data_IF_431264644115
#
_entry.id   IF_431264644115
#
_cell.length_a   1.000
_cell.length_b   1.000
_cell.length_c   1.000
_cell.angle_alpha   90.00
_cell.angle_beta   90.00
_cell.angle_gamma   90.00
#
_symmetry.space_group_name_H-M   'P 1'
#
loop_
_entity.id
_entity.type
_entity.pdbx_description
1 polymer ?
#
# COMPACT_ATOMS: atom_id res chain seq x y z
N UNK A 1 4.33 -3.62 -8.69
CA UNK A 1 4.38 -4.35 -7.47
C UNK A 1 4.72 -3.57 -5.93
N UNK A 2 3.79 -3.49 -4.22
CA UNK A 2 4.50 -2.68 -3.67
C UNK A 2 4.17 -1.45 -3.76
N UNK A 3 2.95 -1.45 -3.33
CA UNK A 3 1.82 -0.16 -2.99
C UNK A 3 1.59 -0.58 -1.51
N UNK A 4 2.14 0.56 -0.47
CA UNK A 4 1.36 0.69 0.87
C UNK A 4 0.00 2.16 0.89
N UNK A 5 -0.56 1.39 1.36
CA UNK A 5 -1.69 2.39 1.67
C UNK A 5 -1.97 2.48 2.69
N UNK A 6 -1.89 3.77 2.44
CA UNK A 6 -2.15 4.35 4.30
C UNK A 6 -3.13 5.35 4.13
N UNK A 7 -4.37 5.49 5.57
CA UNK A 7 -5.03 6.06 5.78
C UNK A 7 -4.72 7.26 6.41
N UNK A 8 -4.90 8.95 6.48
CA UNK A 8 -4.64 9.77 7.38
C UNK A 8 -6.07 10.54 7.57
N UNK A 9 -5.97 10.19 9.48
CA UNK A 9 -7.12 10.67 10.21
C UNK A 9 -6.84 12.31 10.03
N UNK A 10 -7.93 12.46 10.90
CA UNK A 10 -8.52 14.15 11.24
C UNK A 10 -7.29 14.98 12.12
N UNK A 11 -6.43 14.09 12.24
CA UNK A 11 -5.29 14.98 13.17
C UNK A 11 -3.95 14.96 12.18
N UNK A 12 -4.16 14.29 11.03
CA UNK A 12 -2.53 14.36 10.43
C UNK A 12 -1.74 12.80 10.35
N UNK A 13 -2.51 12.17 11.55
CA UNK A 13 -2.03 10.80 11.92
C UNK A 13 -2.04 9.83 10.55
N UNK A 14 -0.80 8.75 10.19
CA UNK A 14 -0.99 8.18 9.30
C UNK A 14 -1.01 6.58 9.65
N UNK A 15 -2.39 6.27 9.40
CA UNK A 15 -2.12 4.97 9.72
C UNK A 15 -2.29 3.78 8.77
N UNK A 16 -0.76 2.82 9.06
CA UNK A 16 -1.15 1.82 7.90
C UNK A 16 -1.99 1.04 7.18
N UNK A 17 -2.73 0.78 6.10
CA UNK A 17 -4.18 -0.35 6.34
C UNK A 17 -3.84 -1.59 5.38
N UNK A 18 -3.23 -1.33 4.42
CA UNK A 18 -2.18 -1.97 3.28
C UNK A 18 -1.04 -2.50 2.85
N UNK A 19 -0.33 -3.32 2.95
CA UNK A 19 1.05 -3.60 1.80
C UNK A 19 0.92 -4.53 1.23
N UNK A 20 0.79 -4.00 -0.37
CA UNK A 20 0.51 -4.79 -1.14
C UNK A 20 1.73 -5.29 -2.12
N UNK A 21 2.34 -6.28 -1.58
CA UNK A 21 3.38 -6.82 -1.94
C UNK A 21 3.54 -7.76 -2.90
N UNK A 22 1.79 -8.76 -2.96
CA UNK A 22 1.62 -9.46 -3.82
C UNK A 22 1.02 -9.26 -4.76
N UNK A 23 1.32 -9.84 -5.99
CA UNK A 23 0.79 -9.54 -7.22
C UNK A 23 -0.96 -10.06 -7.42
N UNK A 24 -2.03 -9.21 -7.51
CA UNK A 24 -3.43 -9.81 -7.95
C UNK A 24 -4.05 -9.42 -6.37
N UNK A 25 -3.07 -9.59 -5.40
CA UNK A 25 -3.75 -9.07 -3.98
C UNK A 25 -4.78 -7.98 -3.55
N UNK A 26 -5.73 -8.05 -2.92
CA UNK A 26 -7.47 -7.27 -3.38
C UNK A 26 -7.21 -6.67 -1.67
N UNK A 27 -7.44 -6.00 -1.26
CA UNK A 27 -7.63 -5.43 0.11
C UNK A 27 -8.83 -4.19 -0.02
N UNK A 28 -9.65 -4.57 0.83
CA UNK A 28 -10.90 -3.88 0.92
C UNK A 28 -10.51 -2.16 1.95
N UNK A 29 -10.67 -1.25 1.54
CA UNK A 29 -10.04 0.08 2.04
C UNK A 29 -11.10 0.58 2.65
N UNK A 30 -12.34 0.71 1.72
CA UNK A 30 -13.66 1.27 2.65
C UNK A 30 -14.83 0.53 2.53
N UNK A 31 -16.33 0.46 3.09
CA UNK A 31 -16.86 -0.64 3.11
C UNK A 31 -18.39 0.19 2.49
N UNK A 32 -19.32 -0.14 1.83
CA UNK A 32 -20.41 0.31 1.23
C UNK A 32 -21.43 0.52 2.43
N UNK A 33 -22.44 1.07 2.34
CA UNK A 33 -23.79 1.43 3.14
C UNK A 33 -24.35 0.27 2.58
N UNK A 34 -25.60 -0.21 3.90
CA UNK A 34 -26.34 -1.15 3.78
C UNK A 34 -27.13 -0.83 2.25
N UNK A 35 -27.76 -1.51 1.75
CA UNK A 35 -28.72 -1.05 0.64
C UNK A 35 -29.59 -0.86 1.46
N UNK A 36 -30.63 0.03 0.84
CA UNK A 36 -31.99 0.53 0.81
C UNK A 36 -32.97 -0.42 0.31
N UNK A 37 -33.91 -0.41 1.45
CA UNK A 37 -35.56 -1.14 0.70
C UNK A 37 -36.22 -0.66 -0.24
N UNK A 38 -36.62 -1.11 -1.62
CA UNK A 38 -37.55 -0.76 -2.19
C UNK A 38 -38.80 -0.66 -1.60
N UNK A 39 -40.29 0.46 -2.04
CA UNK A 39 -41.52 -0.17 -1.29
C UNK A 39 -42.11 -1.13 -1.89
N UNK A 40 -41.60 -2.43 -2.74
CA UNK A 40 -42.38 -3.76 -2.92
C UNK A 40 -42.33 -4.34 -1.27
N UNK A 41 -41.16 -4.33 -0.47
CA UNK A 41 -40.86 -5.13 0.14
C UNK A 41 -41.80 -4.42 1.70
N UNK A 42 -42.59 -3.45 1.75
CA UNK A 42 -43.66 -2.87 2.37
C UNK A 42 -45.00 -3.17 2.28
N UNK A 43 -45.06 -3.97 1.04
CA UNK A 43 -46.60 -4.56 0.86
C UNK A 43 -47.08 -5.16 2.12
N UNK A 44 -48.45 -5.44 2.47
CA UNK A 44 -48.76 -5.77 3.45
C UNK A 44 -50.37 -6.00 2.86
N UNK A 45 -51.18 -7.09 3.31
CA UNK A 45 -52.76 -7.01 3.38
C UNK A 45 -53.06 -5.87 3.62
N UNK A 46 -52.85 -5.18 4.53
CA UNK A 46 -53.04 -3.64 5.21
C UNK A 46 -52.97 -2.31 3.91
N UNK A 47 -51.72 -2.58 3.55
CA UNK A 47 -51.14 -1.81 2.30
C UNK A 47 -50.48 -2.67 1.40
N UNK A 48 -51.28 -2.48 0.85
CA UNK A 48 -51.25 -2.75 -1.25
C UNK A 48 -50.64 -2.01 -1.90
N UNK A 49 -50.43 -0.62 -1.67
CA UNK A 49 -49.60 0.59 -2.02
C UNK A 49 -49.01 1.03 -0.98
N UNK A 50 -47.61 0.48 -1.16
CA UNK A 50 -46.80 1.11 0.11
C UNK A 50 -45.95 2.27 -0.88
N UNK A 51 -46.41 3.43 -0.28
CA UNK A 51 -45.70 4.58 -0.82
C UNK A 51 -43.96 5.15 0.14
N UNK A 52 -43.79 4.17 0.83
CA UNK A 52 -42.56 4.39 1.45
C UNK A 52 -41.19 3.35 1.02
N UNK A 53 -40.03 4.09 0.96
CA UNK A 53 -39.04 3.19 0.93
C UNK A 53 -37.98 3.47 1.55
N UNK A 54 -37.10 2.16 1.73
CA UNK A 54 -35.38 3.05 2.70
C UNK A 54 -34.95 3.42 1.90
N UNK A 55 -33.73 4.99 2.12
CA UNK A 55 -32.90 5.26 1.26
C UNK A 55 -31.67 3.96 1.74
N UNK A 56 -30.37 3.59 0.83
CA UNK A 56 -28.87 2.83 1.59
C UNK A 56 -28.42 4.23 2.29
N UNK A 57 -28.19 3.18 3.21
CA UNK A 57 -26.73 3.61 4.11
C UNK A 57 -25.81 4.26 3.23
N UNK A 58 -25.22 5.39 3.83
CA UNK A 58 -23.78 6.24 3.34
C UNK A 58 -22.68 4.96 3.16
N UNK A 59 -21.56 5.07 2.25
CA UNK A 59 -20.39 4.02 2.60
C UNK A 59 -19.70 5.08 3.27
N UNK A 60 -18.39 4.28 3.70
CA UNK A 60 -17.31 4.94 4.39
C UNK A 60 -16.84 5.39 3.01
N UNK A 61 -16.13 6.99 3.45
CA UNK A 61 -15.70 7.60 2.67
C UNK A 61 -14.21 7.67 3.55
N UNK A 62 -12.99 7.58 2.54
CA UNK A 62 -11.54 7.76 3.79
C UNK A 62 -10.48 8.07 2.89
N UNK A 63 -9.54 9.50 3.21
CA UNK A 63 -8.51 9.98 2.53
C UNK A 63 -7.11 8.63 2.38
N UNK A 64 -7.04 8.53 1.07
CA UNK A 64 -6.00 7.43 1.01
C UNK A 64 -4.72 8.10 0.65
N UNK A 65 -3.29 7.18 0.93
CA UNK A 65 -1.97 8.20 0.33
C UNK A 65 -1.85 6.72 -0.26
N UNK A 66 -1.96 6.38 -1.27
CA UNK A 66 -0.78 5.54 -2.06
C UNK A 66 0.48 6.00 -1.96
N UNK A 67 1.76 4.82 -1.54
CA UNK A 67 3.32 5.09 -1.79
C UNK A 67 3.32 3.79 -2.24
N UNK A 68 3.64 4.16 -3.57
CA UNK A 68 4.06 2.82 -4.19
C UNK A 68 5.88 3.00 -4.30
N UNK A 69 6.19 1.96 -3.36
CA UNK A 69 7.67 1.50 -3.35
C UNK A 69 8.18 1.09 -4.57
N UNK A 70 9.44 1.56 -4.81
CA UNK A 70 10.04 0.90 -5.87
C UNK A 70 10.78 -0.08 -5.62
N UNK A 71 10.42 -1.48 -5.95
CA UNK A 71 11.02 -2.42 -6.14
C UNK A 71 11.70 -3.18 -7.70
N UNK A 72 13.30 -2.78 -6.25
CA UNK A 72 14.19 -3.33 -7.44
C UNK A 72 14.54 -4.85 -6.63
N UNK A 73 14.68 -6.00 -7.94
CA UNK A 73 14.57 -7.23 -7.21
C UNK A 73 15.88 -7.44 -7.01
N UNK A 74 16.74 -6.34 -7.44
CA UNK A 74 18.53 -6.82 -6.83
C UNK A 74 18.88 -5.15 -7.30
N UNK A 75 19.68 -4.98 -6.14
CA UNK A 75 20.67 -3.66 -5.84
C UNK A 75 21.82 -4.01 -5.96
N UNK A 76 22.42 -2.64 -6.77
CA UNK A 76 23.95 -2.81 -7.29
C UNK A 76 24.67 -1.70 -5.80
N UNK A 77 25.50 -2.67 -4.90
CA UNK A 77 26.48 -2.14 -4.03
C UNK A 77 27.73 -1.99 -4.58
N UNK A 78 28.51 -0.94 -3.81
CA UNK A 78 30.40 -0.98 -3.96
C UNK A 78 30.66 0.46 -4.48
N UNK A 79 31.80 0.64 -4.03
CA UNK A 79 32.18 1.97 -3.84
C UNK A 79 31.96 3.06 -5.07
N UNK A 80 32.23 4.11 -5.16
CA UNK A 80 32.50 5.16 -6.58
C UNK A 80 33.54 4.24 -7.32
N UNK A 81 32.95 4.37 -8.74
CA UNK A 81 33.44 4.05 -10.18
C UNK A 81 33.65 2.35 -9.74
N UNK A 82 33.07 1.50 -9.09
CA UNK A 82 33.50 -0.09 -9.06
C UNK A 82 32.54 -0.19 -10.22
N UNK A 83 31.58 0.95 -11.29
CA UNK A 83 31.15 0.41 -12.35
C UNK A 83 29.69 -0.12 -12.00
N UNK A 84 29.28 0.32 -11.31
CA UNK A 84 27.55 0.02 -11.13
C UNK A 84 27.26 0.10 -11.98
N UNK A 85 26.90 1.71 -12.83
CA UNK A 85 26.39 2.61 -13.49
C UNK A 85 26.46 1.15 -15.02
N UNK A 86 27.60 1.35 -15.24
CA UNK A 86 28.17 0.78 -16.52
C UNK A 86 27.76 -0.33 -16.92
N UNK A 87 27.28 -1.43 -15.45
CA UNK A 87 26.74 -2.57 -15.24
C UNK A 87 25.14 -2.27 -15.52
N UNK A 88 24.92 -1.38 -15.79
CA UNK A 88 23.42 -1.07 -15.68
C UNK A 88 22.82 -1.02 -17.27
N UNK A 89 24.15 0.10 -17.52
CA UNK A 89 23.96 0.28 -19.13
C UNK A 89 23.77 -0.77 -19.82
N UNK A 90 24.43 -1.35 -19.07
CA UNK A 90 24.61 -2.98 -20.49
C UNK A 90 23.51 -4.10 -19.82
N UNK A 91 23.48 -3.94 -18.92
CA UNK A 91 22.00 -5.20 -18.58
C UNK A 91 20.82 -4.60 -19.13
N UNK A 92 20.61 -3.46 -19.17
CA UNK A 92 19.33 -2.97 -19.64
C UNK A 92 19.41 -2.50 -21.20
N UNK A 93 19.53 -3.01 -21.95
CA UNK A 93 19.28 -3.12 -23.56
C UNK A 93 18.18 -1.91 -23.80
N UNK A 94 17.39 -1.54 -23.02
CA UNK A 94 16.34 -0.31 -23.21
C UNK A 94 17.09 0.55 -22.08
N UNK A 95 17.28 2.07 -23.07
CA UNK A 95 18.12 2.89 -22.28
C UNK A 95 17.06 2.44 -20.58
N UNK A 96 17.94 2.64 -19.22
CA UNK A 96 17.85 3.18 -18.20
C UNK A 96 16.95 3.95 -18.05
N UNK A 97 16.02 3.67 -17.62
CA UNK A 97 14.75 4.80 -17.43
C UNK A 97 15.04 5.43 -15.77
N UNK A 98 15.55 6.67 -15.96
CA UNK A 98 15.64 7.38 -14.89
C UNK A 98 13.90 7.66 -14.13
N UNK A 99 13.66 7.31 -13.41
CA UNK A 99 12.44 7.54 -12.25
C UNK A 99 12.62 9.08 -11.81
N UNK A 100 11.69 9.42 -12.33
CA UNK A 100 11.39 10.86 -11.56
C UNK A 100 10.30 10.46 -10.40
N UNK A 101 10.74 10.31 -9.06
CA UNK A 101 10.35 10.09 -7.72
C UNK A 101 9.73 11.70 -6.95
N UNK A 102 8.66 11.82 -6.82
CA UNK A 102 8.51 13.18 -6.50
C UNK A 102 9.37 13.57 -4.86
N UNK A 103 9.64 12.45 -4.53
CA UNK A 103 10.31 12.19 -2.85
C UNK A 103 11.53 12.00 -2.75
N UNK A 104 12.59 11.71 -3.69
CA UNK A 104 13.71 11.78 -4.02
C UNK A 104 14.51 12.81 -4.50
N UNK A 105 15.14 13.32 -3.39
CA UNK A 105 16.62 14.20 -4.25
C UNK A 105 17.46 13.38 -4.95
N UNK A 106 17.86 11.99 -4.83
CA UNK A 106 18.54 11.81 -6.15
C UNK A 106 17.37 10.61 -6.92
N UNK A 107 17.73 10.42 -8.02
CA UNK A 107 16.94 9.92 -9.40
C UNK A 107 17.61 8.21 -9.10
N UNK A 108 16.85 7.05 -8.79
CA UNK A 108 17.48 6.03 -8.82
C UNK A 108 17.42 5.91 -10.15
N UNK A 109 18.91 5.17 -10.87
CA UNK A 109 18.69 4.34 -12.18
C UNK A 109 18.29 2.95 -12.51
N UNK A 110 17.34 2.69 -13.00
CA UNK A 110 16.60 1.63 -13.36
C UNK A 110 17.23 1.04 -14.19
N UNK A 111 17.68 -0.51 -14.04
CA UNK A 111 17.79 -1.41 -15.22
C UNK A 111 16.66 -2.67 -15.17
N UNK A 112 16.55 -3.04 -16.74
CA UNK A 112 15.47 -3.92 -16.48
C UNK A 112 16.10 -5.35 -17.45
N UNK A 113 16.17 -6.37 -16.94
CA UNK A 113 16.65 -7.40 -17.75
C UNK A 113 15.56 -9.00 -17.78
N UNK A 114 15.09 -9.18 -18.98
CA UNK A 114 14.70 -10.45 -19.44
C UNK A 114 15.39 -11.91 -19.06
N UNK A 115 15.53 -12.85 -18.58
CA UNK A 115 16.33 -13.98 -18.12
C UNK A 115 14.90 -14.65 -17.80
N UNK A 116 14.77 -16.16 -18.52
CA UNK A 116 14.75 -17.44 -18.66
C UNK A 116 12.98 -16.88 -18.09
N UNK A 117 12.65 -16.35 -18.88
CA UNK A 117 11.13 -15.86 -18.80
C UNK A 117 10.91 -15.42 -17.68
N UNK A 118 11.69 -14.82 -17.21
CA UNK A 118 11.26 -13.49 -15.69
C UNK A 118 11.70 -12.14 -16.20
N UNK A 119 11.62 -11.32 -16.01
CA UNK A 119 11.74 -9.71 -15.69
C UNK A 119 12.39 -9.74 -14.56
N UNK A 120 13.75 -8.80 -14.38
CA UNK A 120 14.12 -8.45 -13.26
C UNK A 120 14.39 -7.18 -13.21
N UNK A 121 14.48 -6.46 -11.97
CA UNK A 121 14.26 -4.80 -12.14
C UNK A 121 15.99 -4.68 -11.02
N UNK A 122 17.05 -4.53 -11.92
CA UNK A 122 17.91 -3.51 -11.17
C UNK A 122 18.02 -2.25 -11.02
N UNK A 123 18.27 -2.30 -9.92
CA UNK A 123 18.54 -0.49 -9.23
C UNK A 123 19.74 -0.41 -8.46
N UNK A 124 20.55 0.84 -9.30
CA UNK A 124 21.73 1.49 -8.51
C UNK A 124 21.71 1.99 -7.61
N UNK A 125 21.72 1.84 -6.52
CA UNK A 125 21.83 2.65 -5.11
C UNK A 125 22.89 3.69 -4.82
N UNK A 126 22.64 4.75 -5.85
CA UNK A 126 23.78 6.04 -5.45
C UNK A 126 24.11 6.33 -3.83
N UNK A 127 25.17 6.82 -3.58
CA UNK A 127 25.61 7.32 -1.62
C UNK A 127 25.50 6.62 -1.27
N UNK A 128 25.55 5.16 -0.64
CA UNK A 128 25.15 4.55 -0.15
C UNK A 128 26.91 4.67 0.97
N UNK A 129 27.89 5.12 0.13
CA UNK A 129 29.33 5.06 0.99
C UNK A 129 30.07 6.43 1.18
N UNK A 130 29.22 7.64 0.81
CA UNK A 130 29.57 9.09 1.10
C UNK A 130 28.70 9.61 1.90
N UNK A 131 28.73 9.48 3.44
CA UNK A 131 28.18 9.80 4.27
C UNK A 131 27.34 9.94 5.12
N UNK A 132 26.55 8.47 4.99
CA UNK A 132 25.12 7.93 5.95
C UNK A 132 25.94 7.65 7.63
N UNK A 133 27.35 8.14 7.78
CA UNK A 133 27.83 7.99 9.22
C UNK A 133 27.84 9.75 9.46
N UNK A 134 27.52 10.71 9.13
CA UNK A 134 27.93 11.79 9.20
C UNK A 134 26.15 12.47 8.89
N UNK A 135 25.76 12.00 8.60
CA UNK A 135 24.23 12.60 9.47
C UNK A 135 23.80 13.73 8.25
N UNK A 136 24.32 13.88 7.47
CA UNK A 136 24.32 14.67 5.74
C UNK A 136 23.61 14.02 5.14
N UNK A 137 23.44 12.54 5.44
CA UNK A 137 22.83 11.37 4.69
C UNK A 137 21.52 11.99 3.64
N UNK A 138 21.71 11.45 1.83
CA UNK A 138 21.04 11.03 1.20
C UNK A 138 19.30 10.30 2.30
N UNK A 139 18.27 11.10 2.03
CA UNK A 139 17.25 10.89 3.00
C UNK A 139 16.95 9.30 3.61
N UNK A 140 16.51 9.53 4.22
CA UNK A 140 15.85 7.65 5.16
C UNK A 140 15.02 7.49 4.04
N UNK A 141 14.16 8.18 3.29
CA UNK A 141 13.02 7.95 2.61
C UNK A 141 13.82 7.07 1.38
N UNK A 142 14.69 7.79 0.83
CA UNK A 142 15.04 6.72 -0.33
C UNK A 142 15.70 5.27 0.02
N UNK A 143 16.05 5.22 1.37
CA UNK A 143 16.45 4.05 1.60
C UNK A 143 15.48 2.91 2.39
N UNK A 144 14.34 3.31 2.59
CA UNK A 144 13.25 2.97 2.57
C UNK A 144 13.13 2.16 1.62
N UNK A 145 13.36 2.23 0.37
CA UNK A 145 12.53 1.81 -1.21
C UNK A 145 13.56 0.61 -1.35
N UNK A 146 14.96 0.76 -0.93
CA UNK A 146 16.00 -0.29 -1.06
C UNK A 146 15.99 -1.68 0.34
N UNK A 147 14.34 -1.59 1.05
CA UNK A 147 14.22 -2.25 2.18
C UNK A 147 13.54 -3.63 1.44
N UNK A 148 13.41 -3.61 0.16
CA UNK A 148 12.44 -4.57 -0.59
C UNK A 148 12.58 -4.79 -1.77
N UNK A 149 14.42 -4.57 -1.34
CA UNK A 149 15.50 -5.47 -2.66
C UNK A 149 15.63 -7.13 -2.07
N UNK A 150 15.70 -7.42 -2.67
CA UNK A 150 15.81 -9.84 -2.92
C UNK A 150 16.82 -9.62 -2.46
N UNK A 151 17.87 -8.99 -3.34
CA UNK A 151 19.44 -9.53 -3.87
C UNK A 151 20.04 -8.30 -4.25
N UNK A 152 21.51 -8.72 -3.05
CA UNK A 152 22.85 -7.43 -3.07
C UNK A 152 23.61 -7.91 -4.30
N UNK A 153 23.99 -7.10 -5.30
CA UNK A 153 25.54 -7.47 -5.93
C UNK A 153 26.24 -6.35 -5.61
N UNK A 154 27.16 -7.18 -4.90
CA UNK A 154 28.04 -6.46 -4.55
C UNK A 154 29.25 -6.23 -5.22
N UNK A 155 29.72 -5.10 -6.01
CA UNK A 155 30.65 -5.19 -7.24
C UNK A 155 31.63 -4.42 -6.35
N UNK A 156 32.96 -4.70 -6.24
CA UNK A 156 34.40 -4.68 -6.47
C UNK A 156 35.18 -4.28 -7.67
N UNK A 157 35.68 -3.43 -7.52
CA UNK A 157 36.49 -2.81 -8.44
C UNK A 157 37.93 -4.06 -8.69
N UNK A 158 38.15 -4.48 -9.83
CA UNK A 158 39.69 -5.34 -10.14
C UNK A 158 40.57 -4.56 -9.88
N UNK A 159 40.62 -3.68 -9.92
CA UNK A 159 41.59 -2.63 -10.48
C UNK A 159 42.24 -1.81 -8.98
N UNK A 160 41.47 -1.71 -8.07
CA UNK A 160 42.30 -1.87 -6.61
C UNK A 160 43.46 -2.75 -6.48
N UNK A 161 44.22 -1.99 -5.59
CA UNK A 161 45.02 -3.37 -5.10
C UNK A 161 44.78 -3.84 -3.53
N UNK A 162 43.71 -3.81 -2.87
CA UNK A 162 43.23 -5.12 -2.40
C UNK A 162 41.56 -5.24 -2.15
N UNK A 163 41.51 -6.10 -3.11
CA UNK A 163 39.86 -5.91 -3.01
C UNK A 163 39.01 -6.69 -1.68
N UNK A 164 39.90 -7.50 -1.10
CA UNK A 164 39.14 -7.85 0.18
C UNK A 164 39.00 -6.57 1.21
N UNK A 165 39.70 -5.63 1.40
CA UNK A 165 39.71 -5.14 2.07
C UNK A 165 38.41 -3.77 1.82
N UNK A 166 38.09 -3.84 0.35
CA UNK A 166 37.45 -2.93 -0.57
C UNK A 166 36.21 -3.22 -0.19
N UNK A 167 36.03 -4.61 -0.21
CA UNK A 167 34.89 -5.72 0.14
C UNK A 167 34.20 -5.29 1.56
N UNK A 168 35.15 -5.75 2.23
CA UNK A 168 34.60 -5.29 3.80
C UNK A 168 34.41 -3.79 4.79
N UNK A 169 34.94 -3.02 3.43
CA UNK A 169 34.78 -1.64 4.17
C UNK A 169 33.23 -1.25 3.41
N UNK A 170 32.82 -1.94 2.52
CA UNK A 170 31.32 -1.27 1.74
C UNK A 170 30.64 -2.29 2.90
N UNK A 171 30.98 -3.74 3.19
CA UNK A 171 29.78 -4.28 4.13
C UNK A 171 29.51 -3.95 5.35
N UNK A 172 30.91 -3.38 5.84
CA UNK A 172 30.34 -2.45 6.83
C UNK A 172 29.60 -1.29 7.37
N UNK A 173 29.81 -0.53 6.16
CA UNK A 173 28.73 0.60 5.70
C UNK A 173 27.34 -0.26 5.91
N UNK A 174 27.05 -0.91 4.59
CA UNK A 174 25.92 -1.52 4.55
C UNK A 174 25.53 -2.24 6.41
N UNK A 175 26.23 -3.08 6.91
CA UNK A 175 25.58 -2.91 8.33
C UNK A 175 24.96 -2.22 9.17
N UNK A 176 26.16 -0.82 8.96
CA UNK A 176 25.60 0.27 9.93
C UNK A 176 24.06 0.67 9.35
N UNK A 177 23.79 0.48 8.51
CA UNK A 177 22.30 1.01 8.03
C UNK A 177 20.98 0.08 8.56
N UNK A 178 20.33 0.86 8.92
CA UNK A 178 18.98 0.70 9.72
C UNK A 178 18.24 0.59 8.35
N UNK A 179 18.03 -0.55 8.37
CA UNK A 179 17.03 -1.51 7.35
C UNK A 179 17.36 -2.55 6.79
N UNK A 180 18.09 -3.50 7.71
CA UNK A 180 18.75 -4.50 7.67
C UNK A 180 18.92 -5.19 5.65
N UNK A 181 19.59 -4.57 5.33
CA UNK A 181 20.60 -4.27 3.90
C UNK A 181 21.33 -5.86 4.31
N UNK A 182 22.31 -5.68 5.38
CA UNK A 182 23.09 -7.01 5.55
C UNK A 182 22.82 -8.08 5.69
N UNK A 183 21.31 -8.44 6.43
CA UNK A 183 21.10 -9.60 6.27
C UNK A 183 19.89 -10.42 5.14
N UNK A 184 19.87 -9.51 4.10
CA UNK A 184 20.07 -10.13 2.54
C UNK A 184 21.05 -10.68 1.76
N UNK A 185 20.45 -11.61 0.88
CA UNK A 185 21.54 -12.14 0.18
C UNK A 185 22.24 -11.83 -0.32
N UNK A 186 23.82 -11.87 -0.80
CA UNK A 186 24.87 -11.15 -1.34
C UNK A 186 26.02 -11.98 -1.96
N UNK A 187 25.79 -11.25 -3.18
CA UNK A 187 26.82 -12.18 -4.52
C UNK A 187 28.06 -11.23 -4.10
N UNK A 188 29.10 -11.55 -4.02
CA UNK A 188 30.13 -10.78 -4.78
C UNK A 188 30.73 -10.60 -5.73
N UNK A 189 31.06 -9.69 -6.62
CA UNK A 189 31.10 -9.70 -7.92
C UNK A 189 32.74 -9.07 -8.10
N UNK A 190 33.93 -9.50 -8.65
CA UNK A 190 34.95 -8.50 -9.42
C UNK A 190 34.64 -8.60 -10.79
N UNK A 191 34.68 -7.15 -10.71
CA UNK A 191 34.34 -6.22 -11.93
C UNK A 191 35.79 -5.59 -12.47
N UNK A 192 35.68 -5.12 -13.48
CA UNK A 192 36.25 -4.92 -14.53
C UNK A 192 37.42 -5.87 -15.27
N UNK A 193 37.43 -7.03 -15.12
CA UNK A 193 37.97 -8.06 -15.52
C UNK A 193 38.81 -8.29 -16.99
N UNK A 194 38.28 -6.93 -17.97
CA UNK A 194 38.60 -6.94 -19.34
C UNK A 194 40.22 -6.15 -19.13
N UNK A 195 40.27 -5.52 -17.96
CA UNK A 195 41.59 -4.65 -17.75
C UNK A 195 42.70 -5.70 -17.36
N UNK A 196 44.09 -5.13 -18.46
CA UNK A 196 45.21 -6.16 -18.49
C UNK A 196 45.58 -6.66 -17.08
N UNK A 197 45.93 -5.67 -15.96
CA UNK A 197 46.56 -6.00 -14.75
C UNK A 197 45.82 -6.50 -13.98
N UNK A 198 44.67 -6.64 -14.08
CA UNK A 198 43.60 -7.35 -13.30
C UNK A 198 43.38 -8.64 -13.86
N UNK A 199 43.23 -9.47 -15.10
CA UNK A 199 43.37 -10.62 -15.78
C UNK A 199 44.96 -11.01 -15.50
N UNK A 200 45.84 -10.40 -15.58
CA UNK A 200 47.19 -10.91 -14.86
C UNK A 200 47.20 -11.43 -13.51
N UNK A 201 46.41 -10.94 -12.42
CA UNK A 201 46.15 -11.25 -11.38
C UNK A 201 45.07 -11.67 -10.55
N UNK A 202 44.35 -12.04 -11.81
CA UNK A 202 43.12 -12.54 -11.61
C UNK A 202 42.78 -13.31 -10.64
N UNK A 203 43.05 -15.23 -10.31
CA UNK A 203 43.46 -15.91 -9.38
C UNK A 203 43.49 -15.43 -7.98
N UNK A 204 44.65 -14.36 -7.72
CA UNK A 204 44.44 -13.73 -6.84
C UNK A 204 43.28 -13.04 -6.34
N UNK A 205 43.36 -12.37 -7.10
CA UNK A 205 41.91 -11.19 -6.34
C UNK A 205 40.84 -11.83 -6.11
N UNK A 206 41.06 -13.10 -7.24
CA UNK A 206 39.47 -13.76 -6.19
C UNK A 206 39.65 -15.03 -4.83
N UNK A 207 40.77 -15.77 -4.74
CA UNK A 207 41.01 -15.59 -3.85
C UNK A 207 40.79 -14.94 -2.16
N UNK A 208 41.40 -13.98 -2.91
CA UNK A 208 41.12 -12.86 -1.38
C UNK A 208 40.08 -12.01 -0.94
N UNK A 209 38.78 -11.60 -2.56
CA UNK A 209 37.54 -11.56 -2.78
C UNK A 209 36.73 -12.86 -1.86
N UNK A 210 37.08 -14.28 -2.05
CA UNK A 210 36.58 -15.37 -1.63
C UNK A 210 36.68 -15.52 -0.13
N UNK A 211 38.09 -14.93 0.27
CA UNK A 211 38.24 -15.27 1.61
C UNK A 211 37.57 -13.79 2.76
N UNK A 212 37.54 -12.73 2.12
CA UNK A 212 36.63 -11.54 2.43
C UNK A 212 34.96 -11.46 2.75
N UNK A 213 34.59 -12.24 1.63
CA UNK A 213 33.60 -12.28 1.51
C UNK A 213 32.82 -14.02 2.10
N UNK A 214 33.80 -14.95 2.38
CA UNK A 214 33.12 -16.11 2.24
C UNK A 214 32.06 -16.56 1.55
N UNK A 215 32.44 -16.45 -0.02
CA UNK A 215 31.65 -17.02 -0.88
C UNK A 215 32.02 -16.95 -2.27
N UNK A 216 32.02 -18.06 -3.32
CA UNK A 216 33.10 -17.52 -4.47
C UNK A 216 32.55 -16.59 -5.25
N UNK A 217 33.34 -15.59 -5.56
CA UNK A 217 32.57 -14.47 -6.50
C UNK A 217 32.76 -14.68 -7.75
N UNK A 218 32.14 -13.73 -8.40
CA UNK A 218 31.17 -13.78 -9.62
C UNK A 218 32.33 -12.94 -10.29
N UNK A 219 32.87 -13.13 -11.46
CA UNK A 219 34.01 -12.56 -12.56
C UNK A 219 32.75 -11.54 -13.35
N UNK A 220 32.98 -10.61 -13.36
CA UNK A 220 32.27 -9.46 -14.41
C UNK A 220 33.88 -8.49 -15.34
N UNK A 221 32.93 -8.01 -16.82
CA UNK A 221 33.58 -6.63 -17.60
C UNK A 221 32.28 -6.30 -17.49
N UNK A 222 31.72 -5.16 -16.75
CA UNK A 222 30.96 -4.68 -17.16
C UNK A 222 30.72 -3.47 -18.56
N UNK A 223 32.08 -3.56 -19.23
CA UNK A 223 32.17 -2.69 -20.85
C UNK A 223 31.99 -3.78 -21.40
N UNK A 224 32.58 -4.96 -21.38
CA UNK A 224 32.27 -5.89 -22.39
C UNK A 224 31.31 -6.96 -22.28
N UNK A 225 30.37 -6.94 -21.23
CA UNK A 225 29.77 -8.21 -21.11
C UNK A 225 29.96 -9.33 -20.14
N UNK A 226 31.80 -9.52 -20.30
CA UNK A 226 32.01 -10.83 -20.01
C UNK A 226 31.29 -11.27 -18.99
N UNK A 227 30.81 -12.60 -18.36
CA UNK A 227 30.96 -13.37 -17.16
C UNK A 227 29.04 -12.96 -17.06
N UNK A 228 28.80 -12.12 -17.69
CA UNK A 228 27.08 -11.54 -17.29
C UNK A 228 26.09 -12.09 -17.21
N UNK A 229 26.06 -13.18 -18.25
CA UNK A 229 24.84 -14.23 -18.32
C UNK A 229 25.40 -15.67 -17.12
N UNK A 230 26.32 -15.61 -17.16
CA UNK A 230 26.34 -16.84 -15.72
C UNK A 230 26.29 -16.25 -14.33
N UNK A 231 26.39 -14.24 -13.56
CA UNK A 231 25.94 -13.84 -12.98
C UNK A 231 24.47 -13.90 -12.89
N UNK A 232 23.67 -13.51 -14.11
CA UNK A 232 22.32 -13.82 -14.12
C UNK A 232 21.67 -15.35 -13.29
N UNK A 233 22.47 -16.15 -14.06
CA UNK A 233 21.81 -17.06 -13.82
C UNK A 233 22.23 -17.58 -12.40
N UNK A 234 23.45 -17.40 -11.50
CA UNK A 234 23.45 -17.18 -10.36
C UNK A 234 22.72 -16.42 -9.56
N UNK A 235 21.83 -15.16 -9.73
CA UNK A 235 21.11 -14.61 -9.51
C UNK A 235 19.50 -14.98 -9.23
N UNK A 236 19.23 -15.10 -10.80
CA UNK A 236 18.10 -15.37 -10.38
C UNK A 236 17.31 -16.40 -9.38
N UNK A 237 18.31 -17.49 -8.75
CA UNK A 237 17.19 -19.23 -7.95
C UNK A 237 17.08 -18.10 -6.50
N UNK A 238 18.15 -16.57 -6.28
CA UNK A 238 18.15 -16.31 -5.68
C UNK A 238 16.67 -15.21 -4.92
N UNK A 239 15.88 -14.96 -6.08
CA UNK A 239 15.28 -14.07 -6.19
C UNK A 239 13.93 -14.92 -5.91
N UNK A 240 12.85 -15.01 -5.30
CA UNK A 240 11.77 -16.42 -4.89
C UNK A 240 10.86 -15.54 -6.70
N UNK A 241 10.27 -16.84 -6.70
CA UNK A 241 9.35 -16.76 -8.33
C UNK A 241 8.13 -16.09 -7.51
N UNK A 242 7.61 -15.18 -8.14
CA UNK A 242 6.11 -14.74 -7.57
C UNK A 242 5.47 -15.40 -7.85
N UNK A 243 5.19 -16.38 -6.38
CA UNK A 243 3.78 -17.07 -6.55
C UNK A 243 3.19 -15.79 -7.32
N UNK A 244 2.32 -16.32 -8.45
CA UNK A 244 1.17 -16.03 -8.99
C UNK A 244 0.02 -16.73 -8.25
N UNK A 245 0.06 -16.60 -7.02
CA UNK A 245 -0.28 -17.89 -5.82
C UNK A 245 -2.16 -17.20 -6.24
N UNK A 246 -2.49 -18.39 -6.98
CA UNK A 246 -4.33 -18.82 -6.64
C UNK A 246 -4.54 -17.90 -5.75
N UNK A 247 -5.56 -17.48 -6.43
CA UNK A 247 -6.24 -16.23 -5.53
C UNK A 247 -6.64 -16.47 -4.27
N UNK A 248 -5.47 -16.49 -3.35
CA UNK A 248 -5.80 -16.64 -1.61
C UNK A 248 -6.63 -15.05 -1.72
N UNK A 249 -7.70 -15.17 -2.01
CA UNK A 249 -8.76 -14.48 -1.30
C UNK A 249 -9.06 -14.81 0.15
N UNK A 250 -7.89 -14.41 1.17
CA UNK A 250 -8.15 -13.91 2.09
C UNK A 250 -8.93 -12.73 1.71
N UNK A 251 -10.09 -13.17 1.38
CA UNK A 251 -11.60 -12.84 1.93
C UNK A 251 -11.26 -12.16 3.32
N UNK A 252 -11.03 -11.22 3.78
CA UNK A 252 -11.38 -10.98 4.90
C UNK A 252 -12.87 -11.26 5.19
N UNK A 253 -12.73 -12.41 5.93
CA UNK A 253 -14.21 -13.08 6.28
C UNK A 253 -15.37 -12.08 5.92
N UNK A 254 -16.07 -12.14 5.00
CA UNK A 254 -16.93 -11.08 5.29
C UNK A 254 -17.96 -12.15 6.71
N UNK A 255 -17.63 -11.39 7.39
CA UNK A 255 -18.07 -11.15 8.96
C UNK A 255 -19.61 -10.58 7.80
N UNK A 256 -20.47 -12.30 7.84
CA UNK A 256 -21.76 -12.08 7.10
C UNK A 256 -22.20 -11.16 8.42
N UNK A 257 -22.51 -9.57 8.30
CA UNK A 257 -23.08 -8.53 8.76
C UNK A 257 -24.49 -10.29 9.31
N UNK A 258 -24.61 -10.63 10.12
CA UNK A 258 -25.70 -11.46 10.23
C UNK A 258 -26.65 -10.88 10.58
N UNK A 259 -27.98 -11.13 10.36
CA UNK A 259 -29.28 -10.45 10.44
C UNK A 259 -29.15 -9.57 11.42
N UNK A 260 -28.94 -8.05 11.20
CA UNK A 260 -29.73 -6.82 12.15
C UNK A 260 -29.80 -7.43 13.78
N UNK A 261 -29.14 -7.20 14.55
CA UNK A 261 -29.57 -7.51 15.92
C UNK A 261 -31.33 -6.78 16.33
N UNK A 262 -31.58 -7.72 16.79
CA UNK A 262 -33.34 -7.59 17.02
C UNK A 262 -33.24 -6.57 18.40
N UNK A 263 -32.32 -5.75 18.36
CA UNK A 263 -32.43 -4.87 19.24
C UNK A 263 -33.32 -3.69 18.88
N UNK A 264 -34.54 -3.51 19.42
CA UNK A 264 -35.10 -1.94 19.03
C UNK A 264 -34.19 -0.80 18.92
N UNK A 265 -34.86 -0.44 17.97
CA UNK A 265 -33.96 0.76 17.75
C UNK A 265 -33.25 2.15 18.79
N UNK A 266 -33.05 2.45 18.94
CA UNK A 266 -32.37 3.53 19.77
C UNK A 266 -32.58 4.60 19.50
N UNK A 267 -34.26 5.29 19.68
CA UNK A 267 -34.85 6.39 19.94
C UNK A 267 -34.11 7.80 20.75
N UNK A 268 -33.45 8.98 20.23
CA UNK A 268 -32.95 9.97 21.24
C UNK A 268 -33.95 11.08 20.48
N UNK A 269 -34.28 11.91 21.36
CA UNK A 269 -34.83 13.41 21.57
C UNK A 269 -34.31 14.29 22.14
N UNK A 270 -33.68 15.29 21.33
CA UNK A 270 -33.32 16.73 22.06
C UNK A 270 -33.51 17.51 21.37
N UNK A 271 -33.46 18.58 22.42
CA UNK A 271 -33.93 19.98 22.14
C UNK A 271 -33.72 20.86 21.52
N UNK A 272 -33.88 21.16 20.25
CA UNK A 272 -32.46 22.39 19.67
C UNK A 272 -33.40 23.40 19.47
N UNK A 273 -32.97 24.63 20.33
CA UNK A 273 -34.21 25.95 20.31
C UNK A 273 -35.43 25.54 20.12
N UNK A 274 -36.62 25.89 19.19
CA UNK A 274 -37.83 25.71 19.23
C UNK A 274 -38.05 24.33 18.71
N UNK A 275 -36.99 23.32 17.79
CA UNK A 275 -37.46 22.46 17.50
C UNK A 275 -36.89 21.06 18.16
N UNK A 276 -37.67 19.99 18.19
CA UNK A 276 -37.75 18.71 19.11
C UNK A 276 -36.85 17.91 17.39
N UNK A 277 -35.18 17.43 17.89
CA UNK A 277 -34.51 16.74 16.99
C UNK A 277 -34.55 15.21 17.13
N UNK A 278 -35.14 14.47 16.27
CA UNK A 278 -34.95 12.93 16.46
C UNK A 278 -34.07 12.31 15.83
N UNK A 279 -33.39 11.19 16.45
CA UNK A 279 -32.32 10.10 16.26
C UNK A 279 -32.56 9.49 16.50
N UNK A 280 -32.92 8.83 15.14
CA UNK A 280 -33.54 7.37 14.80
C UNK A 280 -32.97 6.57 13.55
N UNK A 281 -32.20 5.65 13.83
CA UNK A 281 -31.26 5.81 12.26
C UNK A 281 -32.00 5.33 11.36
N UNK A 282 -32.88 4.11 11.36
CA UNK A 282 -33.62 3.38 10.52
C UNK A 282 -34.90 4.50 10.33
N UNK A 283 -35.43 5.23 11.17
CA UNK A 283 -36.32 5.96 10.11
C UNK A 283 -36.11 7.00 9.39
N UNK A 284 -34.55 7.68 9.94
CA UNK A 284 -33.78 8.48 9.31
C UNK A 284 -33.64 8.32 7.50
N UNK A 285 -33.51 6.81 6.94
CA UNK A 285 -33.28 6.49 6.31
C UNK A 285 -34.73 6.26 4.82
N UNK A 286 -36.19 6.16 6.06
CA UNK A 286 -36.96 6.70 4.58
C UNK A 286 -36.97 8.52 4.24
N UNK A 287 -36.57 8.87 5.11
CA UNK A 287 -36.67 10.49 4.69
C UNK A 287 -36.82 11.20 3.50
N UNK A 288 -35.70 10.56 3.29
CA UNK A 288 -34.82 10.96 1.80
C UNK A 288 -35.89 10.39 0.62
N UNK A 289 -36.97 9.10 0.86
CA UNK A 289 -37.34 8.96 0.14
C UNK A 289 -39.10 9.04 0.33
N UNK A 290 -39.53 9.47 1.09
CA UNK A 290 -40.58 9.92 1.51
C UNK A 290 -41.37 11.43 0.86
N UNK A 291 -42.34 11.26 -0.27
CA UNK A 291 -42.85 12.96 -0.63
C UNK A 291 -44.29 13.51 0.39
N UNK A 292 -43.21 14.56 1.14
CA UNK A 292 -44.18 14.72 2.41
C UNK A 292 -45.44 15.71 2.18
N UNK A 293 -45.62 15.71 0.68
CA UNK A 293 -46.51 16.46 0.31
C UNK A 293 -47.94 15.40 0.03
N UNK A 294 -47.60 14.19 -0.35
CA UNK A 294 -48.77 13.17 -0.31
C UNK A 294 -48.93 13.13 1.15
N UNK A 295 -50.33 12.90 1.57
CA UNK A 295 -50.82 12.78 2.77
C UNK A 295 -51.35 11.44 3.54
N UNK A 296 -50.93 10.32 1.95
CA UNK A 296 -51.01 8.95 2.19
C UNK A 296 -49.89 8.67 2.91
N UNK A 297 -48.48 9.28 2.16
CA UNK A 297 -47.16 9.02 2.41
C UNK A 297 -46.81 9.46 3.83
N UNK A 298 -47.52 10.69 4.27
CA UNK A 298 -47.01 11.18 5.86
C UNK A 298 -47.93 10.03 6.70
N UNK A 299 -49.39 9.63 6.24
CA UNK A 299 -49.81 8.61 6.97
C UNK A 299 -48.72 7.43 7.07
N UNK A 300 -48.34 6.90 6.42
CA UNK A 300 -47.48 5.54 6.28
C UNK A 300 -46.18 5.99 6.84
N UNK A 301 -45.86 6.69 6.99
CA UNK A 301 -44.33 7.27 7.90
C UNK A 301 -44.98 7.35 9.25
N UNK A 302 -45.83 8.12 9.25
CA UNK A 302 -46.25 8.21 10.66
C UNK A 302 -46.39 6.38 11.71
N UNK A 303 -47.12 5.57 11.01
CA UNK A 303 -47.47 4.57 11.37
C UNK A 303 -46.08 3.98 11.41
N UNK A 304 -44.63 4.49 10.53
CA UNK A 304 -43.34 3.94 10.85
C UNK A 304 -42.94 4.85 12.19
N UNK A 305 -43.42 5.96 11.98
CA UNK A 305 -42.71 6.46 13.71
C UNK A 305 -43.23 5.81 14.83
N UNK A 306 -44.60 5.48 14.68
CA UNK A 306 -45.40 5.06 16.20
C UNK A 306 -44.54 2.96 16.14
N UNK A 307 -43.96 2.64 15.30
CA UNK A 307 -43.60 0.98 14.96
C UNK A 307 -42.18 1.20 15.81
N UNK A 308 -41.25 2.30 15.40
CA UNK A 308 -40.37 2.56 16.13
C UNK A 308 -40.23 3.21 17.14
N UNK A 309 -41.48 3.58 18.09
CA UNK A 309 -41.57 4.21 19.26
C UNK A 309 -41.24 5.62 19.39
N UNK A 310 -41.16 6.30 18.15
CA UNK A 310 -40.76 7.76 18.27
C UNK A 310 -42.21 8.39 18.19
N UNK A 311 -42.88 8.40 18.41
CA UNK A 311 -44.08 8.78 18.95
C UNK A 311 -44.12 9.07 20.45
N UNK A 312 -44.24 7.85 21.05
CA UNK A 312 -44.04 7.50 22.58
C UNK A 312 -43.17 8.66 22.80
N UNK A 313 -41.75 8.53 22.59
CA UNK A 313 -40.80 9.13 23.07
C UNK A 313 -41.04 10.78 22.47
N UNK A 314 -41.40 11.35 21.89
CA UNK A 314 -41.87 12.71 21.57
C UNK A 314 -42.75 12.77 22.67
N UNK A 315 -44.15 12.14 22.82
CA UNK A 315 -45.40 12.76 24.03
C UNK A 315 -44.21 13.13 25.09
N UNK A 316 -43.25 11.72 25.81
CA UNK A 316 -42.42 11.97 26.64
C UNK A 316 -41.57 13.04 26.74
N UNK A 317 -41.35 13.59 25.89
CA UNK A 317 -39.86 14.96 25.75
C UNK A 317 -41.30 16.11 25.84
N UNK A 318 -42.49 15.87 25.60
CA UNK A 318 -43.00 17.39 25.76
C UNK A 318 -43.87 18.09 24.67
N UNK A 319 -43.74 17.27 23.49
CA UNK A 319 -43.92 17.85 22.01
C UNK A 319 -45.06 18.08 22.35
N UNK A 320 -45.88 19.62 21.88
CA UNK A 320 -46.96 19.71 21.69
C UNK A 320 -47.61 20.07 20.29
N UNK A 321 -49.10 20.02 19.85
CA UNK A 321 -49.45 20.40 18.25
C UNK A 321 -48.99 21.58 18.19
N UNK A 322 -48.62 21.72 16.74
CA UNK A 322 -47.76 23.01 16.64
C UNK A 322 -46.37 22.80 16.28
N UNK A 323 -45.41 22.62 16.97
CA UNK A 323 -44.36 22.45 17.50
C UNK A 323 -43.36 21.64 16.00
N UNK A 324 -42.41 22.18 15.77
CA UNK A 324 -41.55 21.35 14.84
C UNK A 324 -40.76 19.84 14.96
N UNK A 325 -40.63 19.64 14.25
CA UNK A 325 -40.15 17.94 14.69
C UNK A 325 -39.16 17.74 13.45
N UNK A 326 -38.20 17.99 13.82
CA UNK A 326 -36.57 17.53 12.89
C UNK A 326 -36.22 16.01 12.80
N UNK A 327 -36.10 15.38 11.34
CA UNK A 327 -35.86 14.38 11.23
C UNK A 327 -34.79 13.75 10.53
N UNK A 328 -33.55 13.72 10.52
CA UNK A 328 -32.54 14.42 9.49
C UNK A 328 -32.70 15.22 8.72
N UNK A 329 -32.92 15.15 7.14
CA UNK A 329 -32.56 16.85 6.54
C UNK A 329 -34.53 17.12 6.53
N UNK A 330 -35.14 16.64 7.77
CA UNK A 330 -37.06 17.05 7.06
C UNK A 330 -37.33 17.67 8.22
N UNK A 331 -38.32 18.51 8.05
CA UNK A 331 -38.91 19.52 9.24
C UNK A 331 -40.32 19.37 8.58
N UNK A 332 -40.95 18.59 10.10
CA UNK A 332 -42.32 18.01 10.23
C UNK A 332 -42.77 18.76 11.13
N UNK A 333 -44.15 19.46 11.04
CA UNK A 333 -44.85 20.17 11.65
C UNK A 333 -45.90 19.17 13.08
N UNK A 334 -45.84 19.04 13.85
CA UNK A 334 -46.61 18.18 15.09
C UNK A 334 -47.88 18.26 14.88
N UNK A 335 -48.74 17.42 14.41
CA UNK A 335 -50.54 17.64 14.04
C UNK A 335 -51.25 16.32 14.72
#
# INVERSE_FOLDING_TARGET
>A
MGTVVWREDDAGEREQLADLVIANRKVAIARGGLPGRGNHRFVSPINQEPLLAEAGEPGESLLVFLEVKVLGDVALVGSPNAGKSTLLSVISRARPKIADYPFTTIEPVLGMVYRKGRELVFVDVPGLIQGASEGKGLGLEFLRHTERVRVLLHLVDGSVENVGEEYLRVAKELGAYPGGLDNKPRVPVLNKVDVPEVREHLAEKLAELEKASGQVPSVLSGVTGEGLDALLDRVLPLIPELDDGEESSELIEEEHIGAAPSHRPRVRIERVGEAFVVSCKPLERFVPMVRFSDWRARMQFHAEMERFGVIQALEKAGVEIGDTVRIATSELVWD
#
